data_IF_371745615613
#
_entry.id   IF_371745615613
#
_cell.length_a   1.000
_cell.length_b   1.000
_cell.length_c   1.000
_cell.angle_alpha   90.00
_cell.angle_beta   90.00
_cell.angle_gamma   90.00
#
_symmetry.space_group_name_H-M   'P 1'
#
loop_
_entity.id
_entity.type
_entity.pdbx_description
1 polymer ?
#
# COMPACT_ATOMS: atom_id res chain seq x y z
N UNK A 1 -2.46 -38.27 -5.35
CA UNK A 1 -2.10 -38.55 -3.95
C UNK A 1 -1.31 -37.67 -3.25
N UNK A 2 -0.16 -36.68 -4.06
CA UNK A 2 0.82 -35.81 -3.38
C UNK A 2 -0.07 -34.71 -2.81
N UNK A 3 -1.20 -34.48 -3.19
CA UNK A 3 -2.17 -33.25 -3.01
C UNK A 3 -3.33 -33.77 -1.86
N UNK A 4 -3.99 -34.94 -1.87
CA UNK A 4 -4.65 -35.28 -1.00
C UNK A 4 -4.56 -34.99 0.47
N UNK A 5 -2.73 -35.88 0.03
CA UNK A 5 -2.04 -35.46 2.21
C UNK A 5 -1.36 -34.45 2.19
N UNK A 6 -0.56 -33.87 1.45
CA UNK A 6 0.17 -32.54 1.50
C UNK A 6 -1.07 -31.82 1.52
N UNK A 7 -2.23 -31.45 0.76
CA UNK A 7 -2.79 -29.91 1.37
C UNK A 7 -3.18 -30.13 3.16
N UNK A 8 -4.18 -30.91 3.43
CA UNK A 8 -4.54 -31.16 5.27
C UNK A 8 -3.04 -30.59 5.87
N UNK A 9 -2.22 -31.45 5.12
CA UNK A 9 -0.66 -31.37 6.49
C UNK A 9 0.00 -29.57 6.21
N UNK A 10 -0.56 -28.97 4.95
CA UNK A 10 -0.37 -27.84 4.87
C UNK A 10 -0.82 -26.81 5.25
N UNK A 11 -2.18 -26.91 5.69
CA UNK A 11 -3.41 -26.19 6.49
C UNK A 11 -3.24 -26.69 7.59
N UNK A 12 -2.56 -27.68 8.25
CA UNK A 12 -2.32 -27.80 9.73
C UNK A 12 -0.71 -26.68 9.93
N UNK A 13 0.00 -27.29 9.58
CA UNK A 13 1.41 -26.44 9.31
C UNK A 13 0.77 -24.97 9.25
N UNK A 14 0.12 -24.42 8.79
CA UNK A 14 -0.29 -23.10 8.69
C UNK A 14 -1.26 -22.57 9.79
N UNK A 15 -1.98 -23.28 10.04
CA UNK A 15 -2.64 -23.14 11.66
C UNK A 15 -1.82 -23.56 12.94
N UNK A 16 -0.88 -23.76 12.87
CA UNK A 16 0.11 -24.33 13.83
C UNK A 16 0.96 -22.82 14.04
N UNK A 17 1.08 -22.37 12.51
CA UNK A 17 1.87 -20.66 12.54
C UNK A 17 1.39 -20.07 12.93
N UNK A 18 0.09 -20.04 12.12
CA UNK A 18 -0.99 -18.54 12.47
C UNK A 18 -1.21 -18.62 14.30
N UNK A 19 -1.72 -19.88 14.87
CA UNK A 19 -1.75 -19.82 16.42
C UNK A 19 -0.84 -19.27 16.95
N UNK A 20 0.98 -19.71 16.82
CA UNK A 20 2.04 -19.30 17.24
C UNK A 20 2.20 -17.77 17.40
N UNK A 21 1.87 -17.73 16.21
CA UNK A 21 2.03 -15.89 15.71
C UNK A 21 1.17 -14.71 16.68
N UNK A 22 -0.05 -15.25 16.75
CA UNK A 22 -0.86 -14.77 17.22
C UNK A 22 -1.14 -14.77 18.85
N UNK A 23 -0.58 -16.07 19.51
CA UNK A 23 -0.01 -15.55 21.06
C UNK A 23 1.29 -14.73 21.62
N UNK A 24 2.24 -14.70 20.45
CA UNK A 24 3.35 -13.77 20.26
C UNK A 24 2.91 -12.35 19.84
N UNK A 25 1.23 -11.66 19.94
CA UNK A 25 0.87 -10.52 19.58
C UNK A 25 1.62 -9.86 18.11
N UNK A 26 1.68 -10.84 17.33
CA UNK A 26 2.42 -10.34 15.87
C UNK A 26 1.20 -9.71 15.23
N UNK A 27 1.85 -8.63 14.58
CA UNK A 27 0.59 -8.14 13.71
C UNK A 27 0.45 -8.90 12.39
N UNK A 28 1.64 -9.84 11.77
CA UNK A 28 0.88 -11.44 10.82
C UNK A 28 0.40 -12.11 11.22
N UNK A 29 -0.25 -12.30 12.48
CA UNK A 29 -1.08 -13.28 12.71
C UNK A 29 -2.52 -12.94 12.02
N UNK A 30 -3.28 -11.95 11.81
CA UNK A 30 -4.41 -11.52 10.19
C UNK A 30 -4.38 -12.12 9.77
N UNK A 31 -3.46 -11.41 9.00
CA UNK A 31 -2.97 -12.16 7.45
C UNK A 31 -3.12 -13.30 7.07
N UNK A 32 -1.88 -14.22 8.13
CA UNK A 32 -2.30 -15.77 7.88
C UNK A 32 -3.51 -16.25 8.47
N UNK A 33 -4.33 -15.79 8.91
CA UNK A 33 -5.84 -16.39 9.32
C UNK A 33 -6.46 -16.29 8.02
N UNK A 34 -6.40 -15.03 7.54
CA UNK A 34 -7.10 -14.51 6.19
C UNK A 34 -6.97 -15.68 5.35
N UNK A 35 -5.62 -15.82 4.88
CA UNK A 35 -4.70 -16.95 3.72
C UNK A 35 -5.58 -18.27 3.81
N UNK A 36 -5.25 -18.96 5.43
CA UNK A 36 -5.30 -20.12 5.76
C UNK A 36 -7.33 -20.28 5.85
N UNK A 37 -8.11 -19.22 6.26
CA UNK A 37 -9.40 -20.09 6.34
C UNK A 37 -10.26 -19.26 5.06
N UNK A 38 -9.78 -18.45 4.61
CA UNK A 38 -10.30 -17.80 2.79
C UNK A 38 -9.41 -17.90 1.31
N UNK A 39 -7.95 -17.97 1.44
CA UNK A 39 -7.42 -18.16 0.57
C UNK A 39 -7.40 -19.51 0.07
N UNK A 40 -6.72 -19.97 0.96
CA UNK A 40 -6.60 -21.79 0.97
C UNK A 40 -7.56 -23.06 0.54
N UNK A 41 -9.06 -22.39 0.77
CA UNK A 41 -10.44 -23.35 0.58
C UNK A 41 -10.36 -23.34 -0.68
N UNK A 42 -10.68 -21.36 -1.43
CA UNK A 42 -10.90 -21.30 -2.75
C UNK A 42 -9.69 -21.48 -3.50
N UNK A 43 -8.74 -21.55 -3.38
CA UNK A 43 -7.52 -22.02 -4.30
C UNK A 43 -7.49 -23.75 -4.65
N UNK A 44 -7.88 -24.74 -3.41
CA UNK A 44 -8.62 -25.93 -3.42
C UNK A 44 -9.56 -26.50 -4.08
N UNK A 45 -10.36 -25.70 -4.73
CA UNK A 45 -11.74 -25.90 -5.32
C UNK A 45 -11.27 -25.51 -6.39
N UNK A 46 -10.56 -24.63 -6.97
CA UNK A 46 -10.09 -24.07 -7.67
C UNK A 46 -9.31 -25.43 -8.70
N UNK A 47 -8.23 -25.88 -7.99
CA UNK A 47 -7.43 -27.03 -8.61
C UNK A 47 -8.16 -28.43 -8.36
N UNK A 48 -9.29 -28.54 -7.75
CA UNK A 48 -10.08 -29.66 -8.00
C UNK A 48 -10.89 -29.29 -9.19
N UNK A 49 -11.60 -28.37 -9.68
CA UNK A 49 -11.62 -28.13 -10.72
C UNK A 49 -11.15 -28.05 -11.92
N UNK A 50 -9.99 -27.60 -11.77
CA UNK A 50 -8.79 -27.77 -12.99
C UNK A 50 -8.16 -29.59 -13.04
N UNK A 51 -7.80 -29.80 -12.19
CA UNK A 51 -7.06 -31.14 -12.16
C UNK A 51 -7.73 -32.43 -12.15
N UNK A 52 -8.79 -32.18 -11.18
CA UNK A 52 -9.61 -33.65 -10.95
C UNK A 52 -10.85 -33.81 -12.08
N UNK A 53 -11.53 -32.13 -12.47
CA UNK A 53 -12.68 -32.30 -13.11
C UNK A 53 -12.75 -31.96 -14.61
N UNK A 54 -10.66 -31.98 -14.77
CA UNK A 54 -10.11 -31.34 -15.47
C UNK A 54 -11.25 -30.09 -16.47
N UNK A 55 -12.04 -29.77 -15.91
CA UNK A 55 -12.37 -27.91 -16.70
C UNK A 55 -11.55 -27.59 -17.58
N UNK A 56 -12.28 -26.97 -18.29
CA UNK A 56 -10.90 -26.13 -19.47
C UNK A 56 -10.55 -24.81 -18.39
N UNK A 57 -9.87 -24.17 -18.97
CA UNK A 57 -9.63 -22.51 -18.48
C UNK A 57 -10.54 -21.74 -18.54
N UNK A 58 -11.00 -22.12 -20.32
CA UNK A 58 -11.89 -21.18 -20.68
C UNK A 58 -13.81 -21.32 -20.09
N UNK A 59 -13.85 -22.03 -18.93
CA UNK A 59 -15.40 -22.68 -18.95
C UNK A 59 -15.60 -21.51 -17.25
N UNK A 60 -16.79 -20.62 -17.50
CA UNK A 60 -16.74 -19.85 -17.05
C UNK A 60 -17.08 -19.84 -15.20
N UNK A 61 -17.30 -21.11 -14.93
CA UNK A 61 -17.59 -21.24 -13.40
C UNK A 61 -15.84 -21.70 -12.82
N UNK A 62 -15.06 -22.26 -13.83
CA UNK A 62 -13.32 -22.06 -13.44
C UNK A 62 -13.14 -20.36 -13.50
N UNK A 63 -13.33 -19.63 -14.37
CA UNK A 63 -13.19 -18.22 -14.61
C UNK A 63 -13.78 -17.31 -13.37
N UNK A 64 -14.99 -17.75 -13.01
CA UNK A 64 -15.47 -16.60 -11.88
C UNK A 64 -15.16 -17.79 -10.32
N UNK A 65 -14.61 -18.96 -10.32
CA UNK A 65 -13.95 -19.51 -9.06
C UNK A 65 -12.35 -18.82 -9.38
N UNK A 66 -12.10 -18.39 -10.28
CA UNK A 66 -10.15 -18.02 -9.99
C UNK A 66 -10.44 -16.23 -9.81
N UNK A 67 -11.72 -15.25 -10.77
CA UNK A 67 -11.74 -14.83 -9.46
C UNK A 67 -11.95 -13.97 -8.35
N UNK A 68 -12.59 -15.37 -7.96
CA UNK A 68 -13.17 -15.46 -6.16
C UNK A 68 -11.44 -15.04 -5.67
N UNK A 69 -10.55 -16.03 -5.88
CA UNK A 69 -9.35 -16.65 -6.21
C UNK A 69 -8.72 -15.26 -5.55
N UNK A 70 -8.56 -14.74 -7.11
CA UNK A 70 -7.82 -13.51 -6.63
C UNK A 70 -8.14 -12.13 -6.10
N UNK A 71 -9.92 -12.02 -5.45
CA UNK A 71 -10.34 -11.24 -5.06
C UNK A 71 -9.76 -11.70 -3.19
N UNK A 72 -9.83 -12.70 -2.85
CA UNK A 72 -9.31 -13.29 -1.65
C UNK A 72 -8.06 -12.78 -1.72
N UNK A 73 -6.79 -13.19 -2.32
CA UNK A 73 -5.33 -12.48 -2.34
C UNK A 73 -5.22 -11.50 -2.35
N UNK A 74 -6.67 -10.90 -2.94
CA UNK A 74 -6.02 -8.63 -2.93
C UNK A 74 -6.55 -8.40 -1.40
N UNK A 75 -7.18 -9.14 -0.98
CA UNK A 75 -7.78 -9.30 0.37
C UNK A 75 -6.75 -9.55 1.53
N UNK A 76 -6.39 -10.44 1.15
CA UNK A 76 -4.81 -10.60 1.97
C UNK A 76 -3.58 -9.67 1.93
N UNK A 77 -3.53 -9.60 0.88
CA UNK A 77 -2.49 -8.75 0.93
C UNK A 77 -2.99 -7.07 0.81
N UNK A 78 -4.25 -6.29 0.97
CA UNK A 78 -4.35 -5.19 1.82
C UNK A 78 -4.28 -5.55 3.56
N UNK A 79 -4.92 -6.85 3.96
CA UNK A 79 -4.71 -6.99 5.63
C UNK A 79 -3.05 -7.05 5.42
N UNK A 80 -2.22 -7.93 4.66
CA UNK A 80 -0.90 -7.38 5.38
C UNK A 80 -0.53 -6.04 5.41
N UNK A 81 -0.37 -5.00 4.02
CA UNK A 81 -0.38 -3.85 4.25
C UNK A 81 -0.63 -3.33 5.69
N UNK A 82 -2.09 -3.14 5.98
CA UNK A 82 -2.70 -2.85 7.41
C UNK A 82 -1.63 -2.95 8.54
N UNK A 83 -1.32 -4.93 8.34
CA UNK A 83 -0.33 -5.08 9.61
C UNK A 83 1.08 -4.50 9.30
N UNK A 84 1.29 -4.81 8.52
CA UNK A 84 2.80 -4.26 8.55
C UNK A 84 3.17 -2.43 8.70
N UNK A 85 1.57 -1.89 7.71
CA UNK A 85 2.03 -0.31 8.27
C UNK A 85 1.77 0.11 9.76
N UNK A 86 0.38 -0.37 10.10
CA UNK A 86 -0.28 0.09 11.76
C UNK A 86 -0.08 -0.73 12.71
N UNK A 87 -0.07 -2.00 12.66
CA UNK A 87 -0.25 -2.56 13.82
C UNK A 87 0.82 -2.48 14.42
N UNK A 88 0.97 -2.24 16.03
CA UNK A 88 2.05 -2.22 16.42
C UNK A 88 3.02 -0.93 16.37
N UNK A 89 2.45 0.34 15.97
CA UNK A 89 2.61 2.05 15.67
C UNK A 89 2.83 2.34 17.39
N UNK A 90 3.58 2.49 17.79
CA UNK A 90 3.62 3.15 19.34
C UNK A 90 3.07 4.92 18.33
N UNK A 91 2.31 5.55 19.33
CA UNK A 91 1.60 6.76 19.05
C UNK A 91 3.07 8.01 18.65
N UNK A 92 4.30 7.76 18.53
CA UNK A 92 4.78 8.75 18.77
C UNK A 92 6.15 8.72 17.49
N UNK A 93 5.54 7.36 17.03
CA UNK A 93 6.66 7.34 15.48
C UNK A 93 5.84 8.00 14.08
N UNK A 94 6.58 8.39 13.54
CA UNK A 94 6.32 8.87 11.95
C UNK A 94 5.13 8.65 11.62
N UNK A 95 5.27 7.00 11.80
CA UNK A 95 4.02 6.39 10.82
C UNK A 95 2.92 6.55 11.60
N UNK A 96 2.32 6.96 12.53
CA UNK A 96 1.01 7.32 13.31
C UNK A 96 0.86 8.94 12.67
N UNK A 97 1.72 9.71 12.00
CA UNK A 97 1.83 11.40 11.63
C UNK A 97 1.01 10.93 9.91
N UNK A 98 0.91 9.66 9.39
CA UNK A 98 0.84 9.64 7.80
C UNK A 98 -0.57 9.77 7.77
N UNK A 99 -0.67 11.18 7.03
CA UNK A 99 -2.58 11.34 6.58
C UNK A 99 -3.35 9.66 6.45
N UNK A 100 -4.57 9.35 7.08
CA UNK A 100 -5.07 8.80 6.40
C UNK A 100 -5.63 8.45 4.86
N UNK A 101 -5.91 9.36 4.65
CA UNK A 101 -6.56 9.61 2.63
C UNK A 101 -4.81 8.97 1.94
N UNK A 102 -4.23 8.97 2.26
CA UNK A 102 -2.39 8.54 1.39
C UNK A 102 -2.49 6.54 1.79
N UNK A 103 -3.09 6.52 2.53
CA UNK A 103 -3.59 4.83 2.59
C UNK A 103 -4.58 4.69 1.83
N UNK A 104 -5.92 5.26 2.18
CA UNK A 104 -7.00 4.76 1.43
C UNK A 104 -6.58 4.98 -0.16
N UNK A 105 -5.92 6.27 -0.81
CA UNK A 105 -5.55 5.90 -1.80
C UNK A 105 -4.59 4.44 -2.46
N UNK A 106 -3.31 4.67 -1.34
CA UNK A 106 -3.01 3.11 -1.87
C UNK A 106 -3.26 2.03 -1.93
N UNK A 107 -4.41 1.94 -1.19
CA UNK A 107 -5.60 0.43 -1.03
C UNK A 107 -6.35 0.71 -2.21
N UNK A 108 -7.40 2.19 -2.42
CA UNK A 108 -7.89 2.09 -3.96
C UNK A 108 -6.92 1.53 -4.92
N UNK A 109 -5.46 2.28 -5.04
CA UNK A 109 -4.73 1.98 -6.34
C UNK A 109 -4.29 0.23 -6.01
N UNK A 110 -4.28 0.05 -5.47
CA UNK A 110 -3.83 -1.94 -5.08
C UNK A 110 -5.29 -2.54 -5.17
N UNK A 111 -6.54 -2.09 -4.97
CA UNK A 111 -7.41 -2.69 -6.10
C UNK A 111 -7.50 -2.34 -7.29
N UNK A 112 -7.47 -1.49 -7.65
CA UNK A 112 -7.93 -1.15 -8.92
C UNK A 112 -6.59 -1.94 -10.07
N UNK A 113 -5.24 -1.73 -9.05
CA UNK A 113 -4.39 -2.56 -9.99
C UNK A 113 -4.86 -4.12 -10.27
N UNK A 114 -5.22 -4.87 -8.95
CA UNK A 114 -5.40 -6.13 -8.87
C UNK A 114 -6.91 -6.59 -9.54
N UNK A 115 -7.68 -5.76 -9.92
CA UNK A 115 -9.09 -5.95 -10.79
C UNK A 115 -8.67 -5.45 -11.88
N UNK A 116 -8.23 -4.65 -12.08
CA UNK A 116 -6.96 -4.45 -13.76
C UNK A 116 -6.39 -6.10 -14.55
N UNK A 117 -5.54 -6.68 -13.39
CA UNK A 117 -5.03 -7.88 -13.73
C UNK A 117 -5.67 -8.77 -13.68
N UNK A 118 -6.59 -9.08 -12.93
CA UNK A 118 -8.21 -10.51 -13.17
C UNK A 118 -8.76 -10.13 -14.55
N UNK A 119 -8.94 -8.39 -14.71
CA UNK A 119 -9.83 -8.17 -16.17
C UNK A 119 -9.12 -8.73 -17.05
N UNK A 120 -8.00 -8.94 -17.74
CA UNK A 120 -6.49 -8.43 -18.42
C UNK A 120 -6.28 -10.01 -18.69
N UNK A 121 -6.30 -11.05 -17.35
CA UNK A 121 -5.68 -12.32 -17.34
C UNK A 121 -6.83 -13.84 -17.43
N UNK A 122 -7.83 -13.34 -16.74
CA UNK A 122 -9.44 -14.46 -16.43
C UNK A 122 -10.24 -13.86 -17.41
N UNK A 123 -10.56 -13.05 -17.58
CA UNK A 123 -11.67 -12.51 -18.73
C UNK A 123 -10.74 -12.18 -20.15
N UNK A 124 -9.66 -12.48 -20.44
CA UNK A 124 -8.94 -11.45 -21.11
C UNK A 124 -9.89 -10.59 -22.03
N UNK A 125 -9.84 -9.54 -21.19
CA UNK A 125 -10.77 -8.33 -21.32
C UNK A 125 -9.51 -7.23 -21.94
N UNK A 126 -9.63 -6.75 -23.23
CA UNK A 126 -8.71 -5.91 -24.00
C UNK A 126 -8.71 -4.82 -23.02
N UNK A 127 -7.89 -4.26 -22.11
CA UNK A 127 -7.19 -2.89 -20.75
C UNK A 127 -6.83 -1.95 -22.12
N UNK A 128 -6.13 -1.74 -23.16
CA UNK A 128 -5.42 -0.70 -23.46
C UNK A 128 -5.66 0.59 -23.87
N UNK A 129 -7.27 0.48 -23.99
CA UNK A 129 -7.65 1.70 -24.12
C UNK A 129 -8.18 2.31 -22.98
N UNK A 130 -8.22 1.50 -21.72
CA UNK A 130 -8.10 2.17 -20.41
C UNK A 130 -6.71 2.20 -19.87
N UNK A 131 -5.99 1.47 -20.21
CA UNK A 131 -4.34 1.90 -19.93
C UNK A 131 -4.09 3.22 -20.05
N UNK A 132 -4.53 3.51 -21.62
CA UNK A 132 -3.88 5.07 -22.53
C UNK A 132 -4.83 6.22 -21.67
N UNK A 133 -6.19 5.30 -21.40
CA UNK A 133 -6.59 7.09 -20.95
C UNK A 133 -6.65 7.36 -19.66
N UNK A 134 -5.99 6.70 -17.96
CA UNK A 134 -5.44 6.00 -17.19
C UNK A 134 -4.35 7.11 -17.47
N UNK A 135 -3.37 6.76 -18.58
CA UNK A 135 -2.03 7.30 -18.84
C UNK A 135 -2.12 8.68 -19.09
N UNK A 136 -2.83 9.43 -20.35
CA UNK A 136 -3.22 10.46 -20.23
C UNK A 136 -3.74 11.00 -19.56
N UNK A 137 -4.65 10.61 -18.48
CA UNK A 137 -4.60 11.60 -16.78
C UNK A 137 -4.12 11.75 -15.93
N UNK A 138 -2.89 10.47 -15.71
CA UNK A 138 -2.01 10.98 -15.00
C UNK A 138 -1.14 11.59 -15.48
N UNK A 139 -0.65 12.11 -16.32
CA UNK A 139 -0.52 13.16 -16.86
C UNK A 139 -0.57 14.25 -17.00
N UNK A 140 -1.78 14.56 -17.15
CA UNK A 140 -2.40 15.91 -16.84
C UNK A 140 -2.20 16.26 -15.60
N UNK A 141 -2.81 14.96 -14.27
CA UNK A 141 -2.78 15.10 -13.43
C UNK A 141 -1.54 16.01 -12.28
N UNK A 142 -0.39 15.09 -13.18
CA UNK A 142 1.15 15.12 -12.83
C UNK A 142 1.79 16.57 -13.11
N UNK A 143 1.12 17.39 -14.53
CA UNK A 143 1.55 18.41 -14.41
C UNK A 143 0.62 19.28 -13.68
N UNK A 144 -0.35 18.98 -13.52
CA UNK A 144 -1.38 20.14 -12.31
C UNK A 144 -0.52 19.67 -10.58
N UNK A 145 0.13 18.89 -10.36
CA UNK A 145 0.69 18.79 -9.02
C UNK A 145 2.55 19.10 -9.29
N UNK A 146 2.66 19.51 -10.30
CA UNK A 146 3.83 19.60 -10.34
C UNK A 146 4.91 20.31 -9.45
N UNK A 147 4.32 21.47 -9.51
CA UNK A 147 4.78 22.62 -8.58
C UNK A 147 5.02 22.49 -7.02
N UNK A 148 3.54 21.56 -6.29
CA UNK A 148 3.45 20.97 -5.22
C UNK A 148 4.57 20.20 -4.93
N UNK A 149 4.85 19.33 -5.61
CA UNK A 149 5.06 18.20 -5.69
C UNK A 149 6.72 18.40 -5.66
N UNK A 150 7.12 19.98 -6.16
CA UNK A 150 8.35 20.47 -6.13
C UNK A 150 8.96 20.84 -4.64
N UNK A 151 7.65 21.57 -4.34
CA UNK A 151 7.91 22.07 -2.97
C UNK A 151 8.24 20.77 -1.82
N UNK A 152 7.44 20.28 -1.96
CA UNK A 152 7.17 18.60 -1.42
C UNK A 152 9.36 18.10 -1.20
N UNK A 153 9.45 17.62 -2.31
CA UNK A 153 10.32 17.27 -2.70
C UNK A 153 11.79 18.43 -2.08
N UNK A 154 11.81 19.21 -1.91
CA UNK A 154 12.49 20.28 -1.37
C UNK A 154 12.76 20.21 0.06
N UNK A 155 11.65 20.15 0.58
CA UNK A 155 11.65 20.28 1.80
C UNK A 155 11.95 19.32 2.49
N UNK A 156 11.79 17.60 1.73
CA UNK A 156 12.39 16.61 2.04
C UNK A 156 13.96 16.20 1.82
N UNK A 157 14.10 17.35 1.04
CA UNK A 157 15.79 17.30 1.20
C UNK A 157 16.83 18.66 2.14
N UNK A 158 16.20 19.44 2.36
CA UNK A 158 16.12 20.59 3.22
C UNK A 158 16.28 19.34 4.42
N UNK A 159 15.49 18.28 4.83
CA UNK A 159 15.63 17.70 5.96
C UNK A 159 16.25 16.53 6.41
N UNK A 160 17.08 16.21 5.13
CA UNK A 160 18.45 15.19 4.65
C UNK A 160 19.94 16.30 4.81
N UNK A 161 19.97 16.72 4.29
CA UNK A 161 21.26 17.86 4.00
C UNK A 161 21.23 18.91 4.81
N UNK A 162 19.97 19.35 5.80
CA UNK A 162 20.11 19.88 6.79
C UNK A 162 21.47 21.14 6.70
N UNK A 163 21.11 21.95 5.95
CA UNK A 163 22.12 23.10 5.36
C UNK A 163 22.32 24.57 6.49
N UNK A 164 21.28 23.89 7.61
CA UNK A 164 21.15 24.97 8.71
C UNK A 164 20.23 24.07 9.10
N UNK A 165 20.19 24.66 10.53
CA UNK A 165 19.42 24.02 12.23
C UNK A 165 18.87 25.39 12.95
N UNK A 166 17.99 24.77 13.41
CA UNK A 166 16.91 25.54 14.19
C UNK A 166 17.99 26.54 15.24
N UNK A 167 17.99 27.31 15.11
CA UNK A 167 18.47 28.76 15.76
C UNK A 167 19.29 29.78 14.99
N UNK A 168 19.69 28.93 13.81
CA UNK A 168 20.34 29.54 12.83
C UNK A 168 19.64 31.18 12.44
N UNK A 169 20.81 31.87 11.99
CA UNK A 169 20.20 32.98 11.17
C UNK A 169 20.29 33.17 9.80
N UNK A 170 19.31 33.14 8.93
CA UNK A 170 18.73 33.13 7.25
C UNK A 170 18.51 34.48 7.01
N UNK A 171 19.20 34.80 5.79
CA UNK A 171 18.26 35.92 4.82
C UNK A 171 18.22 34.93 3.88
N UNK A 172 16.71 34.86 3.10
CA UNK A 172 15.57 35.03 2.37
C UNK A 172 15.35 35.65 1.62
N UNK A 173 16.14 36.11 0.26
CA UNK A 173 15.58 37.36 -0.19
C UNK A 173 15.69 38.71 0.86
N UNK A 174 14.95 39.54 0.83
CA UNK A 174 14.99 40.78 1.83
C UNK A 174 14.97 40.37 3.00
N UNK A 175 14.36 39.45 3.46
CA UNK A 175 14.08 39.01 4.95
C UNK A 175 14.89 38.39 5.74
N UNK A 176 14.86 38.57 6.86
CA UNK A 176 16.47 38.05 7.72
C UNK A 176 15.69 37.97 8.97
N UNK A 177 16.02 36.59 9.61
CA UNK A 177 15.11 36.05 10.53
C UNK A 177 16.17 34.87 11.25
N UNK A 178 15.61 34.66 12.52
CA UNK A 178 16.22 33.07 12.99
C UNK A 178 15.07 31.84 12.51
N UNK A 179 15.56 30.82 12.65
CA UNK A 179 15.19 29.52 12.16
C UNK A 179 14.46 29.08 13.59
N UNK A 180 12.76 29.08 13.88
CA UNK A 180 12.23 28.53 14.68
C UNK A 180 11.87 26.80 14.83
N UNK A 181 11.63 26.82 13.28
CA UNK A 181 10.88 25.48 13.01
C UNK A 181 11.48 25.03 11.31
N UNK A 182 11.63 23.96 11.69
CA UNK A 182 11.77 23.10 9.79
C UNK A 182 10.95 22.19 10.02
N UNK A 183 9.89 22.13 9.02
CA UNK A 183 9.06 20.71 8.58
C UNK A 183 9.34 20.37 7.74
N UNK A 184 9.20 19.49 7.17
CA UNK A 184 8.88 18.56 5.48
C UNK A 184 8.59 19.56 4.44
N UNK A 185 7.64 20.69 5.14
CA UNK A 185 7.23 21.54 3.70
C UNK A 185 7.53 23.18 3.60
N UNK A 186 7.67 23.66 5.32
CA UNK A 186 7.88 24.65 5.58
C UNK A 186 9.06 24.71 6.50
N UNK A 187 9.39 25.92 6.68
CA UNK A 187 10.90 26.69 7.44
C UNK A 187 9.84 28.12 8.12
N UNK A 188 10.05 27.92 9.16
CA UNK A 188 9.60 29.46 10.09
C UNK A 188 10.45 30.26 10.94
N UNK A 189 9.98 31.40 10.17
CA UNK A 189 11.54 32.09 10.76
C UNK A 189 10.74 33.25 11.51
N UNK A 190 11.38 33.61 12.89
CA UNK A 190 11.41 34.98 13.37
C UNK A 190 12.33 36.03 12.86
N UNK A 191 11.54 36.92 12.54
CA UNK A 191 12.42 38.33 12.37
C UNK A 191 12.61 39.13 13.58
N UNK A 192 13.73 40.10 13.22
CA UNK A 192 13.96 40.96 14.27
C UNK A 192 13.14 41.77 14.84
N UNK A 193 11.94 41.79 14.33
CA UNK A 193 10.62 42.46 14.41
C UNK A 193 9.71 41.73 15.54
N UNK A 194 10.42 40.62 15.64
CA UNK A 194 9.37 39.10 16.20
C UNK A 194 8.59 38.94 15.69
N UNK A 195 7.75 39.00 14.53
CA UNK A 195 7.13 38.77 13.33
C UNK A 195 7.44 37.18 12.93
N UNK A 196 6.59 36.21 12.64
CA UNK A 196 6.85 35.18 12.22
C UNK A 196 6.68 34.79 11.06
N UNK A 197 7.68 34.57 9.96
CA UNK A 197 7.34 34.36 8.54
C UNK A 197 7.32 32.86 8.53
N UNK A 198 6.48 32.07 7.53
CA UNK A 198 6.50 30.88 6.78
C UNK A 198 7.44 31.01 5.38
N UNK A 199 8.59 30.42 5.20
CA UNK A 199 8.77 30.21 4.01
C UNK A 199 8.63 29.00 3.47
#
# INVERSE_FOLDING_TARGET
MILIVGFPLFILILGELSDRFLHKGKPLALTLKIVRNLVLPVFVVLLFMQKVLQLPNDNEWVKTMETLFWICVIHAALSLLNSLLFEGVKADTWRARVPKLLLDLARLFLILLGAAIVLATVWEADLAGLVTALGLSSLVIGLALQDTLGSVMSGIALLFERPFSVGDWLRVGDLVGQVIDINWRSVRLQTLEREMVII
#
